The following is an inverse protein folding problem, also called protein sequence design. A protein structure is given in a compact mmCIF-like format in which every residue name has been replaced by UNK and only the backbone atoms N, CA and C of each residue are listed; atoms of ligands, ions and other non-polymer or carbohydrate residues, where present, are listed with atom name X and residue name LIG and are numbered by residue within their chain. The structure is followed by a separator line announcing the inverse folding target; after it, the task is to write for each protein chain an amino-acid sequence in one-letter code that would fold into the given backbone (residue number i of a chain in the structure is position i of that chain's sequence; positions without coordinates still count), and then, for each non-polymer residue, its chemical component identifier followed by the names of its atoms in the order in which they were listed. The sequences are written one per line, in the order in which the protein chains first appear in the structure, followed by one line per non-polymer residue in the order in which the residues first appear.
data_IF_998683985403
#
_entry.id   IF_998683985403
#
_cell.length_a   1.000
_cell.length_b   1.000
_cell.length_c   1.000
_cell.angle_alpha   90.00
_cell.angle_beta   90.00
_cell.angle_gamma   90.00
#
_symmetry.space_group_name_H-M   'P 1'
#
loop_
_entity.id
_entity.type
_entity.pdbx_description
1 polymer ?
#
# COMPACT_ATOMS: atom_id res chain seq x y z
N UNK A 1 32.37 -3.10 -1.88
CA UNK A 1 31.78 -3.04 -3.35
C UNK A 1 32.35 -2.27 -4.14
N UNK A 2 32.52 -3.14 -5.25
CA UNK A 2 33.28 -2.34 -6.70
C UNK A 2 32.21 -1.91 -7.02
N UNK A 3 32.08 -0.83 -8.39
CA UNK A 3 31.84 -0.36 -9.22
C UNK A 3 32.48 -0.41 -10.69
N UNK A 4 31.42 -0.34 -11.71
CA UNK A 4 32.30 -0.84 -12.83
C UNK A 4 32.28 0.72 -13.73
N UNK A 5 33.21 0.35 -14.79
CA UNK A 5 33.52 1.50 -15.73
C UNK A 5 32.05 2.26 -15.49
N UNK A 6 30.94 1.93 -15.67
CA UNK A 6 29.44 2.94 -16.36
C UNK A 6 29.06 3.33 -14.52
N UNK A 7 29.66 3.00 -13.60
CA UNK A 7 29.43 3.32 -12.07
C UNK A 7 28.65 2.41 -11.44
N UNK A 8 27.51 1.12 -12.24
CA UNK A 8 26.97 0.18 -11.87
C UNK A 8 27.58 -0.76 -10.88
N UNK A 9 27.17 -1.42 -9.90
CA UNK A 9 27.22 -2.09 -8.78
C UNK A 9 27.16 -3.73 -9.95
N UNK A 10 28.38 -3.97 -9.52
CA UNK A 10 28.51 -5.20 -9.69
C UNK A 10 27.71 -6.22 -9.87
N UNK A 11 27.19 -6.24 -8.56
CA UNK A 11 25.94 -7.16 -7.84
C UNK A 11 24.12 -6.59 -8.52
N UNK A 12 24.05 -5.53 -8.95
CA UNK A 12 23.17 -5.28 -9.55
C UNK A 12 21.80 -6.16 -10.55
N UNK A 13 22.73 -7.10 -11.36
CA UNK A 13 21.74 -8.35 -11.72
C UNK A 13 21.14 -8.88 -11.12
N UNK A 14 22.11 -9.22 -9.85
CA UNK A 14 21.80 -10.36 -8.68
C UNK A 14 20.72 -10.07 -7.67
N UNK A 15 20.62 -8.45 -7.04
CA UNK A 15 19.64 -7.88 -6.54
C UNK A 15 18.52 -8.19 -6.89
N UNK A 16 18.07 -8.76 -6.06
CA UNK A 16 16.07 -8.87 -6.43
C UNK A 16 15.54 -7.88 -5.46
N UNK A 17 15.72 -6.30 -6.25
CA UNK A 17 15.49 -5.24 -5.38
C UNK A 17 13.49 -5.64 -5.56
N UNK A 18 12.80 -5.69 -4.59
CA UNK A 18 11.71 -5.80 -4.18
C UNK A 18 10.77 -4.20 -5.22
N UNK A 19 10.15 -4.58 -6.11
CA UNK A 19 9.61 -3.53 -6.66
C UNK A 19 8.70 -2.37 -5.62
N UNK A 20 9.04 -0.99 -6.16
CA UNK A 20 8.52 0.45 -4.96
C UNK A 20 7.14 -0.65 -4.78
N UNK A 21 6.47 -0.25 -3.69
CA UNK A 21 4.98 -0.66 -3.17
C UNK A 21 4.55 0.57 -3.94
N UNK A 22 3.25 0.46 -4.58
CA UNK A 22 2.57 1.35 -5.28
C UNK A 22 2.40 2.29 -3.72
N UNK A 23 2.11 3.76 -4.29
CA UNK A 23 1.67 4.96 -3.38
C UNK A 23 0.35 4.73 -2.48
N UNK A 24 0.19 4.20 -1.24
CA UNK A 24 -0.86 3.71 -0.66
C UNK A 24 -1.79 5.35 -0.74
N UNK A 25 -2.82 5.15 -1.50
CA UNK A 25 -3.94 6.58 -1.63
C UNK A 25 -3.81 7.47 0.26
N UNK A 26 -3.69 8.34 0.60
CA UNK A 26 -3.58 8.91 1.14
C UNK A 26 -5.23 9.53 1.54
N UNK A 27 -6.25 9.59 0.31
CA UNK A 27 -7.29 10.09 0.37
C UNK A 27 -8.28 8.70 0.61
N UNK A 28 -9.04 9.13 1.86
CA UNK A 28 -10.24 8.24 2.24
C UNK A 28 -11.33 7.98 1.10
N UNK A 29 -11.46 6.48 0.76
CA UNK A 29 -12.81 6.63 -0.50
C UNK A 29 -14.00 6.72 0.17
N UNK A 30 -14.93 6.91 -0.38
CA UNK A 30 -16.69 6.78 -0.23
C UNK A 30 -17.19 5.33 -0.37
N UNK A 31 -17.69 5.17 1.20
CA UNK A 31 -18.34 3.77 1.41
C UNK A 31 -19.42 3.52 -0.16
N UNK A 32 -19.36 3.08 -0.78
CA UNK A 32 -20.78 3.04 -1.44
C UNK A 32 -22.52 2.45 -0.96
N UNK A 33 -22.01 1.85 0.14
CA UNK A 33 -23.41 1.26 1.13
C UNK A 33 -23.38 2.11 2.09
N UNK A 34 -22.52 3.15 2.86
CA UNK A 34 -22.65 3.91 3.58
C UNK A 34 -22.20 5.39 3.89
N UNK A 35 -22.38 5.99 2.32
CA UNK A 35 -21.82 7.23 1.71
C UNK A 35 -21.51 8.40 3.23
N UNK A 36 -21.96 8.43 4.10
CA UNK A 36 -22.12 8.83 5.51
C UNK A 36 -21.39 9.19 5.84
N UNK A 37 -20.75 7.76 6.33
CA UNK A 37 -19.91 6.70 7.14
C UNK A 37 -18.39 7.51 6.53
N UNK A 38 -17.28 7.77 7.21
CA UNK A 38 -15.95 8.00 7.37
C UNK A 38 -15.33 6.78 7.42
N UNK A 39 -14.74 6.36 6.01
CA UNK A 39 -13.67 5.54 6.43
C UNK A 39 -12.72 5.56 7.35
N UNK A 40 -11.84 4.36 7.72
CA UNK A 40 -10.57 4.19 8.72
C UNK A 40 -9.87 3.85 8.11
N UNK A 41 -8.89 4.06 8.85
CA UNK A 41 -7.06 2.92 7.94
C UNK A 41 -6.79 2.58 9.21
N UNK A 42 -6.79 1.44 8.44
CA UNK A 42 -6.28 -0.03 9.47
C UNK A 42 -4.66 -0.54 9.14
N UNK A 43 -3.55 -0.12 10.09
CA UNK A 43 -2.47 -0.20 9.81
C UNK A 43 -1.65 0.23 8.55
N UNK A 44 -2.15 1.69 8.79
CA UNK A 44 -1.63 2.52 7.53
C UNK A 44 -2.03 2.07 6.17
N UNK A 45 -2.20 0.87 5.77
CA UNK A 45 -2.12 0.26 4.78
C UNK A 45 -3.86 0.35 3.68
N UNK A 46 -4.68 0.17 4.60
CA UNK A 46 -5.92 -0.02 4.02
C UNK A 46 -7.26 1.08 4.70
N UNK A 47 -7.82 0.94 3.91
CA UNK A 47 -8.99 2.09 4.18
C UNK A 47 -10.37 0.95 4.47
N UNK A 48 -10.88 0.97 5.48
CA UNK A 48 -11.85 0.27 5.56
C UNK A 48 -13.67 1.16 6.05
N UNK A 49 -14.66 0.36 5.73
CA UNK A 49 -16.04 1.32 6.35
C UNK A 49 -16.29 0.27 7.79
N UNK A 50 -16.77 0.91 8.79
CA UNK A 50 -16.45 0.42 9.89
C UNK A 50 -17.73 0.26 9.89
N UNK A 51 -18.95 -0.08 9.18
CA UNK A 51 -20.33 -0.43 9.25
C UNK A 51 -20.81 -1.42 8.80
N UNK A 52 -19.93 -1.76 6.94
CA UNK A 52 -19.50 -3.10 6.70
C UNK A 52 -19.25 -3.91 7.47
N UNK A 53 -18.14 -3.49 8.40
CA UNK A 53 -17.36 -4.72 8.97
C UNK A 53 -17.85 -5.22 10.17
N UNK A 54 -18.33 -4.47 10.64
CA UNK A 54 -19.47 -4.43 11.87
C UNK A 54 -20.76 -5.74 10.97
N UNK A 55 -20.95 -5.82 10.28
CA UNK A 55 -22.00 -6.70 9.59
C UNK A 55 -21.71 -7.96 9.16
N UNK A 56 -20.31 -7.89 9.32
CA UNK A 56 -19.80 -9.41 8.56
C UNK A 56 -19.73 -10.36 9.86
N UNK A 57 -19.90 -10.19 11.30
CA UNK A 57 -19.51 -10.89 12.13
C UNK A 57 -21.26 -11.93 13.02
N UNK A 58 -22.12 -11.99 12.02
CA UNK A 58 -22.74 -12.60 12.51
C UNK A 58 -23.01 -14.16 12.10
#
# INVERSE_FOLDING_TARGET
MKRDENGRLWAQPYLHRPAPHPAVSNTPPTCPHHPQVKPRRILGARWICPDCTRQTTD
#
